data_IF_856411198729
#
_entry.id   IF_856411198729
#
_cell.length_a   1.000
_cell.length_b   1.000
_cell.length_c   1.000
_cell.angle_alpha   90.00
_cell.angle_beta   90.00
_cell.angle_gamma   90.00
#
_symmetry.space_group_name_H-M   'P 1'
#
loop_
_entity.id
_entity.type
_entity.pdbx_description
1 polymer ?
#
# COMPACT_ATOMS: atom_id res chain seq x y z
N UNK A 1 27.04 -54.85 -20.44
CA UNK A 1 27.68 -54.52 -19.36
C UNK A 1 27.15 -52.95 -18.24
N UNK A 2 26.86 -53.18 -17.17
CA UNK A 2 26.02 -52.35 -16.62
C UNK A 2 26.48 -51.68 -15.29
N UNK A 3 26.23 -50.26 -15.54
CA UNK A 3 26.59 -49.39 -14.78
C UNK A 3 25.30 -48.46 -14.33
N UNK A 4 25.16 -48.57 -12.84
CA UNK A 4 23.99 -47.99 -12.56
C UNK A 4 25.08 -46.29 -11.71
N UNK A 5 23.63 -45.33 -12.19
CA UNK A 5 24.30 -43.72 -11.84
C UNK A 5 23.61 -43.96 -10.18
N UNK A 6 24.73 -43.77 -9.41
CA UNK A 6 24.31 -43.55 -8.03
C UNK A 6 22.96 -42.50 -7.61
N UNK A 7 21.74 -42.51 -6.77
CA UNK A 7 20.84 -41.87 -6.34
C UNK A 7 21.73 -40.88 -5.41
N UNK A 8 22.40 -39.98 -5.18
CA UNK A 8 23.16 -39.05 -3.99
C UNK A 8 21.81 -38.42 -3.61
N UNK A 9 21.50 -39.41 -1.78
CA UNK A 9 20.78 -38.56 -1.15
C UNK A 9 21.10 -37.53 -0.25
N UNK A 10 20.41 -36.19 -0.21
CA UNK A 10 19.80 -35.07 0.22
C UNK A 10 20.06 -35.34 1.72
N UNK A 11 20.82 -34.55 2.35
CA UNK A 11 21.13 -34.79 3.60
C UNK A 11 19.73 -33.97 4.58
N UNK A 12 19.56 -34.55 5.44
CA UNK A 12 18.36 -34.37 6.20
C UNK A 12 18.62 -33.03 7.64
N UNK A 13 18.29 -31.79 7.93
CA UNK A 13 18.51 -30.77 8.04
C UNK A 13 18.06 -31.30 9.63
N UNK A 14 19.28 -30.62 10.69
CA UNK A 14 19.44 -30.99 12.05
C UNK A 14 17.40 -30.89 12.87
N UNK A 15 17.39 -31.94 13.69
CA UNK A 15 16.08 -31.31 14.61
C UNK A 15 16.50 -31.01 15.54
N UNK A 16 15.80 -29.44 15.90
CA UNK A 16 15.50 -28.77 16.64
C UNK A 16 15.39 -29.11 17.77
N UNK A 17 16.06 -29.08 18.97
CA UNK A 17 15.36 -29.40 20.56
C UNK A 17 14.76 -28.22 21.36
N UNK A 18 13.78 -28.11 21.99
CA UNK A 18 13.50 -27.30 22.56
C UNK A 18 14.15 -27.07 23.94
N UNK A 19 15.04 -25.93 24.09
CA UNK A 19 15.30 -25.50 25.38
C UNK A 19 14.12 -24.74 26.65
N UNK A 20 13.85 -25.76 27.48
CA UNK A 20 12.64 -25.34 28.09
C UNK A 20 13.91 -24.37 28.95
N UNK A 21 13.29 -23.13 29.07
CA UNK A 21 13.75 -21.90 30.39
C UNK A 21 12.33 -21.45 30.67
N UNK A 22 12.63 -21.83 32.20
CA UNK A 22 11.65 -21.30 32.95
C UNK A 22 11.35 -19.73 33.28
N UNK A 23 10.02 -19.49 33.23
CA UNK A 23 10.25 -18.38 33.42
C UNK A 23 10.24 -17.73 35.02
N UNK A 24 10.99 -17.15 35.24
CA UNK A 24 11.26 -16.34 36.90
C UNK A 24 11.15 -14.17 36.64
N UNK A 25 9.74 -14.29 37.55
CA UNK A 25 9.59 -12.97 37.33
C UNK A 25 10.88 -12.06 37.91
N UNK A 26 11.41 -11.02 37.07
CA UNK A 26 12.06 -9.65 37.81
C UNK A 26 11.28 -8.63 38.67
N UNK A 27 11.23 -8.10 39.30
CA UNK A 27 10.96 -7.07 40.27
C UNK A 27 10.47 -5.82 39.48
N UNK A 28 9.21 -5.84 39.94
CA UNK A 28 8.96 -3.88 39.64
C UNK A 28 9.67 -3.04 40.32
N UNK A 29 10.05 -2.09 39.38
CA UNK A 29 10.34 -0.94 39.76
C UNK A 29 9.50 0.12 40.17
N UNK A 30 9.22 0.66 41.25
CA UNK A 30 9.12 1.76 42.04
C UNK A 30 9.02 2.89 41.24
N UNK A 31 8.32 3.98 40.94
CA UNK A 31 8.10 5.44 40.40
C UNK A 31 8.79 6.33 41.51
N UNK A 32 9.45 6.41 40.81
CA UNK A 32 10.15 8.16 41.75
C UNK A 32 10.13 9.21 40.95
N UNK A 33 9.11 9.81 41.31
CA UNK A 33 8.85 11.22 40.66
C UNK A 33 9.79 11.63 41.07
N UNK A 34 10.88 12.53 39.59
CA UNK A 34 11.76 13.63 40.19
C UNK A 34 11.15 14.63 39.05
N UNK A 35 10.90 15.92 39.70
CA UNK A 35 10.79 17.35 40.03
C UNK A 35 10.67 17.95 38.31
N UNK A 36 10.12 18.48 38.12
CA UNK A 36 10.14 19.61 36.66
C UNK A 36 11.60 20.34 36.72
N UNK A 37 12.02 20.09 35.31
CA UNK A 37 12.67 21.10 34.84
C UNK A 37 12.49 22.15 33.86
N UNK A 38 12.55 23.25 34.49
CA UNK A 38 12.32 24.45 33.52
C UNK A 38 13.16 24.53 31.97
N UNK A 39 12.98 24.93 30.87
CA UNK A 39 12.84 24.75 29.27
C UNK A 39 14.21 25.67 28.96
N UNK A 40 15.16 24.70 28.76
CA UNK A 40 16.46 25.12 27.76
C UNK A 40 15.39 25.84 26.43
N UNK A 41 15.68 26.99 26.10
CA UNK A 41 15.15 27.09 24.56
C UNK A 41 16.16 26.64 23.02
N UNK A 42 15.44 25.27 22.31
CA UNK A 42 15.38 24.38 21.41
C UNK A 42 14.76 23.78 21.50
N UNK A 43 13.52 24.78 20.51
CA UNK A 43 12.45 23.59 19.50
C UNK A 43 11.97 22.00 20.34
N UNK A 44 11.42 22.75 21.76
CA UNK A 44 10.60 21.73 22.31
C UNK A 44 9.49 20.89 21.99
N UNK A 45 9.17 19.90 20.67
CA UNK A 45 8.71 19.23 20.50
C UNK A 45 8.95 18.07 21.38
N UNK A 46 8.15 17.36 21.95
CA UNK A 46 8.17 16.07 22.51
C UNK A 46 8.59 14.68 22.15
N UNK A 47 8.97 13.61 22.34
CA UNK A 47 9.37 12.12 21.37
C UNK A 47 10.17 11.70 22.40
N UNK A 48 10.78 10.00 22.27
CA UNK A 48 11.44 9.60 22.70
C UNK A 48 13.05 9.58 22.37
N UNK A 49 14.10 9.40 23.19
CA UNK A 49 15.24 9.76 23.82
C UNK A 49 16.24 8.59 22.66
N UNK A 50 15.41 7.62 22.20
CA UNK A 50 16.25 6.59 21.69
C UNK A 50 17.47 6.36 22.23
N UNK A 51 17.95 5.30 21.54
CA UNK A 51 19.31 4.23 21.79
C UNK A 51 20.35 5.41 21.38
N UNK A 52 21.45 5.03 22.05
CA UNK A 52 22.66 5.66 22.30
C UNK A 52 23.19 5.69 20.95
N UNK A 53 23.12 4.85 20.12
CA UNK A 53 23.97 4.83 18.67
C UNK A 53 23.19 5.06 17.05
N UNK A 54 21.71 4.31 17.23
CA UNK A 54 20.98 4.18 16.38
C UNK A 54 19.52 5.21 16.30
N UNK A 55 19.47 6.03 17.89
CA UNK A 55 18.47 6.52 18.05
C UNK A 55 17.29 5.52 18.24
N UNK A 56 15.95 6.59 17.48
CA UNK A 56 14.67 5.52 17.39
C UNK A 56 14.59 4.54 16.19
N UNK A 57 15.91 4.34 15.31
CA UNK A 57 15.84 3.69 14.05
C UNK A 57 15.96 2.18 14.41
N UNK A 58 16.40 1.80 15.62
CA UNK A 58 16.14 0.34 15.64
C UNK A 58 14.55 0.34 16.39
N UNK A 59 14.03 0.85 17.29
CA UNK A 59 12.92 0.44 17.84
C UNK A 59 11.71 0.33 16.54
N UNK A 60 11.83 1.49 15.56
CA UNK A 60 11.13 1.94 14.20
C UNK A 60 11.60 0.30 13.85
N UNK A 61 12.72 0.01 13.20
CA UNK A 61 12.89 -1.06 12.27
C UNK A 61 12.64 -2.12 12.74
N UNK A 62 11.98 -2.57 14.13
CA UNK A 62 12.10 -3.67 14.66
C UNK A 62 10.34 -3.82 14.70
N UNK A 63 9.62 -2.78 15.34
CA UNK A 63 8.01 -2.68 15.13
C UNK A 63 7.95 -0.98 14.90
N UNK A 64 7.72 -1.47 13.28
CA UNK A 64 7.22 0.24 12.55
C UNK A 64 5.75 0.38 13.61
N UNK A 65 5.08 -0.01 13.12
CA UNK A 65 3.66 0.34 13.33
C UNK A 65 3.44 0.35 15.46
N UNK A 66 3.78 -0.85 16.47
CA UNK A 66 3.51 -0.40 17.55
C UNK A 66 4.33 0.76 17.62
N UNK A 67 5.77 1.28 17.40
CA UNK A 67 6.69 2.42 18.13
C UNK A 67 5.61 3.28 17.15
N UNK A 68 5.16 3.93 16.26
CA UNK A 68 4.60 4.65 15.79
C UNK A 68 3.29 5.29 16.23
N UNK A 69 2.86 4.03 16.92
CA UNK A 69 1.07 3.88 17.85
C UNK A 69 1.91 4.31 19.43
N UNK A 70 2.46 4.24 19.63
CA UNK A 70 3.27 4.02 21.78
C UNK A 70 3.68 5.73 21.37
N UNK A 71 4.28 6.04 20.32
CA UNK A 71 4.42 7.64 20.29
C UNK A 71 3.88 8.67 20.63
N UNK A 72 2.62 8.12 19.57
CA UNK A 72 1.05 8.98 19.20
C UNK A 72 0.72 9.12 20.86
N UNK A 73 0.89 8.05 21.29
CA UNK A 73 -0.07 8.07 22.78
C UNK A 73 0.68 8.31 23.83
N UNK A 74 2.23 8.39 23.86
CA UNK A 74 2.71 8.79 24.98
C UNK A 74 2.86 10.44 24.29
N UNK A 75 3.18 10.99 23.66
CA UNK A 75 3.78 12.44 23.10
C UNK A 75 2.65 13.34 22.74
N UNK A 76 1.34 12.96 22.33
CA UNK A 76 0.28 13.54 21.61
C UNK A 76 0.62 13.80 20.51
N UNK A 77 0.35 14.73 20.03
CA UNK A 77 -0.18 15.28 18.40
C UNK A 77 0.78 15.57 17.56
N UNK A 78 1.98 16.27 18.23
CA UNK A 78 3.40 16.49 17.35
C UNK A 78 4.27 15.68 18.25
N UNK A 79 4.97 14.81 17.52
CA UNK A 79 6.31 14.06 18.15
C UNK A 79 7.20 14.01 16.82
N UNK A 80 8.21 14.19 17.93
CA UNK A 80 9.65 13.77 17.30
C UNK A 80 10.32 12.81 17.04
N UNK A 81 10.30 11.83 16.02
CA UNK A 81 10.85 10.89 15.85
C UNK A 81 12.17 10.88 15.77
N UNK A 82 12.78 11.65 15.02
CA UNK A 82 14.09 12.11 15.17
C UNK A 82 14.80 13.15 14.97
N UNK A 83 16.08 13.62 14.95
CA UNK A 83 16.70 14.66 14.40
C UNK A 83 15.85 16.09 13.59
N UNK A 84 15.47 15.78 12.51
CA UNK A 84 15.03 16.21 11.44
C UNK A 84 13.50 15.34 10.90
N UNK A 85 12.99 14.64 12.07
CA UNK A 85 11.64 13.95 11.50
C UNK A 85 10.36 13.63 12.84
N UNK A 86 9.38 14.70 12.38
CA UNK A 86 8.22 14.63 12.89
C UNK A 86 6.85 13.76 12.29
N UNK A 87 6.57 13.04 13.43
CA UNK A 87 5.10 12.40 13.13
C UNK A 87 3.79 13.40 13.75
N UNK A 88 2.45 13.92 12.60
CA UNK A 88 1.83 14.42 13.02
C UNK A 88 0.47 13.33 13.28
N UNK A 89 -0.28 13.64 14.11
CA UNK A 89 -1.60 12.69 14.46
C UNK A 89 -2.92 13.03 15.13
N UNK A 90 -2.72 14.64 15.06
CA UNK A 90 -4.21 15.31 14.70
C UNK A 90 -4.60 15.33 13.70
N UNK A 91 -5.71 15.42 13.61
CA UNK A 91 -6.61 15.28 12.05
C UNK A 91 -6.78 16.72 11.54
N UNK A 92 -6.51 17.61 12.19
CA UNK A 92 -6.18 18.96 11.87
C UNK A 92 -5.04 19.46 10.88
N UNK A 93 -3.85 18.81 11.97
CA UNK A 93 -2.94 19.37 11.69
C UNK A 93 -2.19 18.00 10.28
N UNK A 94 -3.24 17.06 10.06
CA UNK A 94 -2.99 16.08 9.15
C UNK A 94 -3.78 16.61 7.52
N UNK A 95 -4.81 17.30 7.63
CA UNK A 95 -5.40 18.10 6.96
C UNK A 95 -5.06 19.15 6.67
N UNK A 96 -4.08 20.27 7.46
CA UNK A 96 -3.42 21.33 7.47
C UNK A 96 -2.14 20.98 5.97
N UNK A 97 -1.31 19.63 6.89
CA UNK A 97 -0.41 19.18 5.58
C UNK A 97 -0.72 19.09 4.47
N UNK A 98 -1.86 18.49 4.84
CA UNK A 98 -1.99 17.62 3.17
C UNK A 98 -3.28 18.09 1.72
N UNK A 99 -3.87 19.68 2.45
CA UNK A 99 -4.87 19.67 1.64
C UNK A 99 -4.53 21.49 1.97
N UNK A 100 -4.39 22.40 3.15
CA UNK A 100 -4.64 23.47 2.92
C UNK A 100 -3.11 24.06 2.86
N UNK A 101 -1.70 23.04 3.34
CA UNK A 101 -0.64 24.24 3.12
C UNK A 101 0.67 22.75 1.90
N UNK A 102 -0.50 22.08 1.78
CA UNK A 102 0.44 20.97 0.59
C UNK A 102 1.69 21.96 -0.31
N UNK A 103 0.99 23.28 -0.75
CA UNK A 103 1.99 23.77 -1.59
C UNK A 103 3.17 24.23 -0.44
N UNK A 104 3.74 23.78 0.52
CA UNK A 104 4.59 24.29 1.55
C UNK A 104 5.11 23.69 2.00
N UNK A 105 4.85 21.83 1.41
CA UNK A 105 5.60 20.52 1.57
C UNK A 105 5.85 19.85 0.29
N UNK A 106 7.14 19.36 0.30
CA UNK A 106 7.64 18.82 -0.93
C UNK A 106 8.28 17.07 -0.99
N UNK A 107 8.47 16.32 -2.12
CA UNK A 107 8.58 15.07 -1.63
C UNK A 107 9.85 14.87 -2.09
N UNK A 108 10.80 15.93 -2.76
CA UNK A 108 11.84 15.88 -3.11
C UNK A 108 12.61 17.06 -1.88
N UNK A 109 13.69 15.72 -1.05
CA UNK A 109 14.38 16.61 -0.36
C UNK A 109 14.51 18.12 -0.15
N UNK A 110 14.52 19.32 -0.04
CA UNK A 110 15.47 20.17 -0.46
C UNK A 110 16.75 19.99 0.42
N UNK A 111 16.90 19.19 1.46
CA UNK A 111 18.50 18.64 1.65
C UNK A 111 19.46 17.63 0.68
N UNK A 112 19.99 17.88 -0.49
CA UNK A 112 20.40 17.03 -1.55
C UNK A 112 21.39 16.51 -0.83
N UNK A 113 22.43 17.42 0.29
CA UNK A 113 23.77 16.87 1.01
C UNK A 113 23.30 15.90 2.25
N UNK A 114 22.00 14.86 2.45
CA UNK A 114 21.82 14.41 3.60
C UNK A 114 22.08 13.28 2.70
N UNK A 115 22.74 12.36 1.32
CA UNK A 115 22.19 11.30 0.82
C UNK A 115 21.09 11.23 0.05
N UNK A 116 20.11 11.77 -0.52
CA UNK A 116 18.94 11.70 -0.50
C UNK A 116 18.94 10.19 -1.40
N UNK A 117 17.99 9.17 -0.45
CA UNK A 117 17.45 8.08 -1.02
C UNK A 117 16.83 8.23 -2.03
N UNK A 118 18.14 7.95 -3.44
CA UNK A 118 17.52 7.62 -5.04
C UNK A 118 16.03 6.87 -4.87
N UNK A 119 14.95 7.83 -5.15
CA UNK A 119 14.01 7.43 -5.38
C UNK A 119 13.56 6.80 -6.85
N UNK A 120 12.87 5.50 -6.55
CA UNK A 120 12.55 4.61 -7.76
C UNK A 120 11.88 5.83 -8.61
N UNK A 121 11.83 5.71 -9.71
CA UNK A 121 11.30 6.57 -11.07
C UNK A 121 11.37 7.94 -10.26
N UNK A 122 12.26 8.76 -10.74
CA UNK A 122 12.50 10.19 -10.09
C UNK A 122 11.62 10.73 -10.91
N UNK A 123 11.78 10.50 -12.05
CA UNK A 123 10.59 11.42 -13.01
C UNK A 123 9.42 10.90 -13.11
N UNK A 124 8.58 10.31 -12.28
CA UNK A 124 7.10 9.78 -12.11
C UNK A 124 6.54 11.08 -11.61
N UNK A 125 5.00 10.99 -11.66
CA UNK A 125 4.31 11.65 -11.09
C UNK A 125 3.90 11.76 -9.58
N UNK A 126 4.43 10.42 -9.08
CA UNK A 126 4.36 10.28 -7.51
C UNK A 126 5.46 10.90 -7.10
N UNK A 127 6.59 11.07 -8.03
CA UNK A 127 7.90 11.69 -6.92
C UNK A 127 8.27 13.16 -7.68
N UNK A 128 7.28 13.70 -8.42
CA UNK A 128 7.61 14.68 -9.01
C UNK A 128 7.12 16.30 -7.71
N UNK A 129 7.23 17.16 -8.20
CA UNK A 129 6.58 18.49 -6.97
C UNK A 129 6.39 19.51 -7.67
N UNK A 130 5.62 20.33 -7.21
CA UNK A 130 5.71 22.10 -7.39
C UNK A 130 4.65 22.01 -9.08
N UNK A 131 4.72 22.82 -10.17
CA UNK A 131 4.72 22.87 -11.31
C UNK A 131 4.62 21.52 -12.30
N UNK A 132 5.74 20.95 -12.52
CA UNK A 132 6.10 19.56 -13.01
C UNK A 132 4.99 18.36 -12.22
N UNK A 133 4.82 18.82 -11.17
CA UNK A 133 4.11 17.61 -10.81
C UNK A 133 2.14 17.97 -11.10
N UNK A 134 1.95 19.48 -11.23
CA UNK A 134 0.45 19.62 -11.15
C UNK A 134 0.64 19.39 -13.17
N UNK A 135 1.44 19.45 -13.87
CA UNK A 135 1.30 19.17 -15.41
C UNK A 135 0.90 18.00 -15.64
N UNK A 136 2.13 17.19 -15.36
CA UNK A 136 1.84 15.48 -14.94
C UNK A 136 0.33 15.04 -14.80
N UNK A 137 -0.11 15.46 -13.29
CA UNK A 137 -1.57 15.30 -12.55
C UNK A 137 -2.46 15.52 -13.81
N UNK A 138 -2.39 16.66 -14.20
CA UNK A 138 -3.71 17.39 -15.45
C UNK A 138 -3.42 16.51 -16.16
N UNK A 139 -2.55 16.22 -16.94
CA UNK A 139 -2.65 15.37 -18.20
C UNK A 139 -2.88 14.23 -17.92
N UNK A 140 -2.62 13.11 -16.61
CA UNK A 140 -3.25 11.87 -16.74
C UNK A 140 -4.83 11.92 -16.10
N UNK A 141 -4.93 12.93 -15.10
CA UNK A 141 -6.06 12.69 -14.14
C UNK A 141 -7.32 12.75 -15.08
N UNK A 142 -7.90 13.32 -16.81
CA UNK A 142 -8.79 13.39 -17.00
C UNK A 142 -9.15 11.41 -17.50
N UNK A 143 -8.35 10.80 -17.50
CA UNK A 143 -7.88 9.08 -18.25
C UNK A 143 -8.76 8.36 -16.86
N UNK A 144 -8.69 8.87 -15.26
CA UNK A 144 -9.24 8.12 -14.25
C UNK A 144 -10.28 8.52 -14.17
N UNK A 145 -11.21 9.27 -14.89
CA UNK A 145 -12.86 9.44 -14.92
C UNK A 145 -13.39 8.25 -14.53
N UNK A 146 -14.84 8.06 -15.24
CA UNK A 146 -16.15 7.09 -14.90
C UNK A 146 -15.48 6.42 -16.10
N UNK A 147 -15.35 6.40 -16.91
CA UNK A 147 -14.83 5.26 -18.05
C UNK A 147 -14.14 4.03 -17.89
N UNK A 148 -12.80 4.88 -17.12
CA UNK A 148 -11.97 3.94 -16.49
C UNK A 148 -12.55 2.71 -15.49
N UNK A 149 -13.16 3.36 -14.51
CA UNK A 149 -14.09 2.53 -13.77
C UNK A 149 -15.13 1.47 -14.07
N UNK A 150 -15.75 2.38 -15.34
CA UNK A 150 -16.19 1.03 -16.22
C UNK A 150 -15.88 0.12 -16.87
N UNK A 151 -14.18 0.11 -17.70
CA UNK A 151 -13.48 -1.03 -17.81
C UNK A 151 -13.12 -1.86 -16.95
N UNK A 152 -12.78 -1.11 -15.81
CA UNK A 152 -11.99 -1.67 -14.96
C UNK A 152 -13.15 -2.69 -14.33
N UNK A 153 -14.50 -2.48 -13.97
CA UNK A 153 -15.77 -3.37 -13.56
C UNK A 153 -15.89 -4.71 -14.72
N UNK A 154 -15.63 -4.34 -15.64
CA UNK A 154 -16.10 -5.08 -16.43
C UNK A 154 -14.50 -6.64 -16.73
N UNK A 155 -13.26 -5.61 -16.77
CA UNK A 155 -12.35 -6.22 -16.97
C UNK A 155 -12.33 -7.59 -15.70
N UNK A 156 -12.14 -6.82 -14.78
CA UNK A 156 -12.43 -7.69 -13.34
C UNK A 156 -13.32 -8.70 -12.98
N UNK A 157 -14.41 -8.61 -14.13
CA UNK A 157 -15.51 -9.74 -13.76
C UNK A 157 -14.99 -10.97 -14.89
N UNK A 158 -14.55 -10.61 -15.78
CA UNK A 158 -14.06 -11.94 -16.26
C UNK A 158 -12.64 -12.60 -16.21
N UNK A 159 -11.82 -11.40 -15.09
CA UNK A 159 -10.26 -11.83 -14.94
C UNK A 159 -10.72 -12.71 -13.42
N UNK A 160 -11.72 -12.03 -12.73
CA UNK A 160 -12.33 -12.83 -11.14
C UNK A 160 -12.67 -14.53 -11.92
N UNK A 161 -13.85 -14.25 -12.78
CA UNK A 161 -14.28 -15.82 -13.33
C UNK A 161 -13.13 -16.50 -13.58
N UNK A 162 -12.22 -16.10 -14.18
CA UNK A 162 -10.84 -17.22 -15.01
C UNK A 162 -10.09 -17.85 -14.04
N UNK A 163 -9.96 -16.77 -12.57
CA UNK A 163 -9.26 -16.69 -11.57
C UNK A 163 -9.97 -18.28 -10.34
N UNK A 164 -11.13 -17.84 -10.58
CA UNK A 164 -12.48 -18.64 -9.98
C UNK A 164 -12.15 -20.35 -10.09
N UNK A 165 -12.60 -20.25 -11.44
CA UNK A 165 -12.92 -21.22 -12.07
C UNK A 165 -11.59 -22.34 -11.94
N UNK A 166 -10.67 -22.28 -11.71
CA UNK A 166 -9.51 -22.95 -11.30
C UNK A 166 -9.62 -23.08 -9.85
N UNK A 167 -10.46 -23.04 -8.98
CA UNK A 167 -10.30 -22.91 -7.27
C UNK A 167 -10.88 -24.49 -7.43
N UNK A 168 -10.59 -25.16 -6.53
CA UNK A 168 -10.68 -26.33 -6.33
C UNK A 168 -11.10 -26.17 -4.20
N UNK A 169 -12.73 -26.48 -4.23
CA UNK A 169 -13.17 -27.15 -2.35
C UNK A 169 -12.21 -27.61 -1.64
N UNK A 170 -11.67 -27.22 -0.69
CA UNK A 170 -10.40 -28.14 0.14
C UNK A 170 -8.73 -27.71 -0.31
N UNK A 171 -8.73 -27.84 -1.28
CA UNK A 171 -7.18 -27.63 -1.39
C UNK A 171 -7.10 -26.37 -1.12
N UNK A 172 -5.74 -26.32 -0.28
CA UNK A 172 -5.47 -25.16 0.59
C UNK A 172 -4.18 -24.09 -0.82
N UNK A 173 -4.33 -23.26 -0.83
CA UNK A 173 -3.51 -21.86 -1.65
C UNK A 173 -3.43 -20.59 -0.63
N UNK A 174 -2.39 -20.37 -1.51
CA UNK A 174 -1.83 -18.89 -0.89
C UNK A 174 -2.01 -17.86 -1.53
N UNK A 175 -3.83 -16.87 -0.92
CA UNK A 175 -4.16 -15.97 -1.36
C UNK A 175 -3.11 -14.97 -1.99
N UNK A 176 -2.41 -14.69 -1.68
CA UNK A 176 -1.40 -13.76 -2.07
C UNK A 176 -0.96 -14.19 -3.46
N UNK A 177 -0.79 -15.37 -3.83
CA UNK A 177 -0.22 -15.41 -5.08
C UNK A 177 -1.58 -15.16 -5.96
N UNK A 178 -2.69 -15.73 -5.85
CA UNK A 178 -3.76 -16.17 -6.75
C UNK A 178 -4.29 -14.77 -7.07
N UNK A 179 -4.60 -13.30 -5.96
CA UNK A 179 -5.05 -12.24 -6.24
C UNK A 179 -3.61 -11.27 -6.67
N UNK A 180 -2.29 -11.84 -6.49
CA UNK A 180 -1.67 -11.06 -7.36
C UNK A 180 -1.18 -11.11 -8.89
N UNK A 181 -1.34 -12.63 -9.47
CA UNK A 181 -1.75 -12.91 -10.70
C UNK A 181 -3.07 -11.98 -11.33
N UNK A 182 -4.17 -12.08 -10.57
CA UNK A 182 -5.34 -11.21 -10.84
C UNK A 182 -5.26 -9.23 -11.11
N UNK A 183 -5.01 -9.02 -9.83
CA UNK A 183 -4.37 -7.59 -10.36
C UNK A 183 -3.29 -6.96 -11.16
N UNK A 184 -2.10 -7.91 -11.34
CA UNK A 184 -1.12 -7.49 -12.54
C UNK A 184 -2.16 -7.48 -13.77
N UNK A 185 -2.84 -8.66 -14.45
CA UNK A 185 -4.00 -8.47 -15.31
C UNK A 185 -4.70 -7.28 -15.17
N UNK A 186 -5.26 -7.30 -14.63
CA UNK A 186 -5.87 -5.87 -14.19
C UNK A 186 -5.14 -4.77 -14.48
N UNK A 187 -4.10 -4.33 -14.09
CA UNK A 187 -3.65 -3.28 -13.86
C UNK A 187 -2.89 -3.64 -15.71
N UNK A 188 -2.74 -4.23 -16.45
CA UNK A 188 -2.04 -4.64 -17.56
C UNK A 188 -2.91 -4.56 -18.73
N UNK A 189 -3.96 -4.72 -18.55
CA UNK A 189 -5.38 -4.93 -19.17
C UNK A 189 -6.10 -3.12 -19.63
N UNK A 190 -6.19 -2.49 -18.07
CA UNK A 190 -6.76 -1.21 -18.19
C UNK A 190 -5.64 -0.41 -18.67
N UNK A 191 -4.30 -0.40 -18.63
CA UNK A 191 -3.08 0.42 -19.31
C UNK A 191 -3.08 0.35 -20.24
N UNK A 192 -2.80 -0.74 -20.96
CA UNK A 192 -2.65 -1.45 -22.47
C UNK A 192 -3.95 -1.53 -23.46
N UNK A 193 -5.23 -2.14 -22.86
CA UNK A 193 -6.05 -2.22 -23.44
C UNK A 193 -6.12 -3.70 -23.90
N UNK A 194 -5.42 -4.30 -23.96
CA UNK A 194 -4.73 -5.93 -24.47
C UNK A 194 -5.28 -7.12 -23.33
N UNK A 195 -6.20 -7.91 -23.41
CA UNK A 195 -5.80 -9.06 -22.97
C UNK A 195 -4.04 -9.44 -23.34
N UNK A 196 -3.46 -9.58 -22.22
CA UNK A 196 -1.84 -10.42 -22.53
C UNK A 196 -1.68 -11.42 -22.44
N UNK A 197 -1.34 -12.44 -23.07
CA UNK A 197 -1.06 -13.59 -22.48
C UNK A 197 -0.91 -14.15 -21.22
N UNK A 198 -1.00 -15.38 -21.15
CA UNK A 198 0.25 -16.22 -20.14
C UNK A 198 2.00 -15.69 -19.78
N UNK A 199 2.39 -15.99 -21.22
CA UNK A 199 3.68 -15.44 -21.26
C UNK A 199 4.23 -14.03 -21.21
N UNK A 200 3.45 -12.88 -21.27
CA UNK A 200 3.37 -11.52 -21.44
C UNK A 200 3.01 -11.10 -20.03
N UNK A 201 2.21 -11.66 -19.36
CA UNK A 201 2.00 -11.74 -18.05
C UNK A 201 2.46 -11.87 -16.74
N UNK A 202 3.65 -13.51 -17.17
CA UNK A 202 4.91 -13.39 -16.39
C UNK A 202 5.78 -13.19 -17.01
N UNK A 203 6.20 -12.56 -17.93
CA UNK A 203 7.20 -11.50 -18.22
C UNK A 203 6.97 -10.07 -17.39
N UNK A 204 5.57 -9.39 -17.61
CA UNK A 204 5.68 -8.36 -16.85
C UNK A 204 5.81 -8.51 -14.93
N UNK A 205 4.92 -9.66 -14.81
CA UNK A 205 5.45 -10.02 -13.23
C UNK A 205 6.73 -10.28 -13.33
N UNK A 206 7.75 -10.38 -14.13
CA UNK A 206 9.25 -10.73 -13.84
C UNK A 206 9.83 -9.27 -14.09
N UNK A 207 9.20 -8.03 -14.38
CA UNK A 207 9.43 -6.84 -14.29
C UNK A 207 9.34 -5.98 -13.12
N UNK A 208 7.75 -6.66 -12.27
CA UNK A 208 7.33 -5.36 -11.25
C UNK A 208 8.60 -6.19 -10.03
N UNK A 209 8.95 -7.35 -10.00
CA UNK A 209 10.20 -7.33 -8.87
C UNK A 209 11.79 -6.69 -8.84
N UNK A 210 12.20 -6.06 -10.13
CA UNK A 210 13.07 -5.48 -10.02
C UNK A 210 12.80 -3.67 -9.81
N UNK A 211 11.22 -3.23 -10.64
CA UNK A 211 11.01 -1.90 -10.13
C UNK A 211 10.66 -2.09 -8.48
N UNK A 212 9.99 -3.01 -7.86
CA UNK A 212 9.76 -3.17 -6.64
C UNK A 212 11.36 -2.97 -5.41
N UNK A 213 11.69 -3.72 -5.63
CA UNK A 213 13.80 -3.55 -5.38
C UNK A 213 14.39 -1.83 -5.66
N UNK A 214 13.91 -1.22 -6.50
CA UNK A 214 14.55 0.05 -7.09
C UNK A 214 13.67 0.76 -5.61
N UNK A 215 12.77 0.74 -5.80
CA UNK A 215 11.92 1.67 -4.39
C UNK A 215 11.58 1.12 -3.05
N UNK A 216 12.11 -0.15 -3.18
CA UNK A 216 12.56 -0.40 -1.33
C UNK A 216 13.46 -0.41 -0.68
N UNK A 217 15.03 0.03 -1.58
CA UNK A 217 16.18 -0.05 -1.26
C UNK A 217 16.71 0.42 -0.14
N UNK A 218 17.09 -0.55 1.15
CA UNK A 218 17.30 0.10 2.88
C UNK A 218 18.55 0.48 2.61
N UNK A 219 19.23 0.58 1.78
CA UNK A 219 20.99 0.36 1.68
C UNK A 219 21.32 1.91 1.69
N UNK A 220 21.68 2.66 2.94
CA UNK A 220 22.66 3.44 3.30
C UNK A 220 24.16 3.59 2.68
N UNK A 221 24.19 3.19 1.10
CA UNK A 221 25.53 2.85 0.81
C UNK A 221 25.69 4.06 -0.25
N UNK A 222 27.01 4.40 -0.01
CA UNK A 222 27.31 5.75 -1.08
C UNK A 222 27.12 5.56 -2.85
N UNK A 223 26.21 5.76 -3.57
CA UNK A 223 25.53 5.65 -4.94
C UNK A 223 26.81 4.81 -5.64
N UNK A 224 28.29 5.28 -6.06
CA UNK A 224 28.99 4.60 -6.20
C UNK A 224 29.33 2.94 -6.26
N UNK A 225 28.83 2.77 -4.91
CA UNK A 225 29.19 1.46 -4.58
C UNK A 225 28.62 0.12 -5.36
N UNK A 226 28.74 -0.43 -6.34
CA UNK A 226 28.52 -1.65 -7.23
C UNK A 226 28.02 -2.57 -6.47
N UNK A 227 26.83 -3.20 -5.61
CA UNK A 227 26.29 -4.40 -4.73
C UNK A 227 25.67 -5.08 -5.67
N UNK A 228 26.02 -6.12 -5.74
CA UNK A 228 25.25 -7.39 -6.59
C UNK A 228 23.76 -7.50 -6.32
N UNK A 229 23.08 -6.57 -5.63
CA UNK A 229 21.66 -5.82 -5.63
C UNK A 229 21.55 -5.02 -6.85
N UNK A 230 22.69 -3.77 -6.79
CA UNK A 230 22.21 -2.40 -7.40
C UNK A 230 22.72 -3.51 -8.49
N UNK A 231 24.01 -3.80 -9.06
CA UNK A 231 23.77 -4.69 -10.70
C UNK A 231 23.12 -5.59 -10.93
N UNK A 232 22.01 -5.96 -9.98
CA UNK A 232 20.83 -6.74 -10.76
C UNK A 232 19.83 -6.48 -11.15
N UNK A 233 19.44 -5.37 -10.20
CA UNK A 233 18.84 -4.27 -10.61
C UNK A 233 19.17 -3.28 -12.08
N UNK A 234 20.38 -3.00 -12.12
CA UNK A 234 20.62 -2.41 -13.32
C UNK A 234 20.49 -3.31 -14.70
N UNK A 235 20.78 -4.34 -14.78
CA UNK A 235 20.29 -5.71 -15.67
C UNK A 235 19.35 -5.64 -16.08
N UNK A 236 18.42 -5.91 -14.71
CA UNK A 236 16.77 -5.83 -15.16
C UNK A 236 16.03 -4.85 -15.55
N UNK A 237 16.62 -3.43 -15.31
CA UNK A 237 16.03 -2.33 -15.76
C UNK A 237 16.20 -2.39 -17.32
N UNK A 238 17.07 -2.53 -17.75
CA UNK A 238 17.36 -2.72 -19.16
C UNK A 238 16.59 -3.02 -19.91
N UNK A 239 15.76 -4.72 -19.32
CA UNK A 239 14.30 -5.29 -20.18
C UNK A 239 13.74 -4.29 -19.75
N UNK A 240 13.02 -3.67 -18.44
CA UNK A 240 11.86 -3.33 -17.86
C UNK A 240 11.80 -2.15 -19.21
N UNK A 241 13.03 -1.16 -19.51
CA UNK A 241 12.54 -0.05 -20.18
C UNK A 241 12.40 -0.16 -22.12
N UNK A 242 13.40 -1.74 -21.96
CA UNK A 242 13.00 -2.22 -23.25
C UNK A 242 11.42 -2.51 -23.69
N UNK A 243 10.66 -3.21 -22.84
CA UNK A 243 9.11 -3.96 -22.73
C UNK A 243 8.72 -2.47 -22.91
N UNK A 244 8.76 -1.60 -21.37
CA UNK A 244 7.95 -0.21 -21.71
C UNK A 244 7.74 1.05 -22.91
N UNK A 245 9.59 0.71 -23.66
CA UNK A 245 9.10 1.49 -25.08
C UNK A 245 8.48 0.24 -25.53
N UNK A 246 8.02 -0.88 -25.97
CA UNK A 246 8.07 -1.03 -27.04
C UNK A 246 6.01 -0.81 -26.69
N UNK A 247 5.69 -1.04 -25.07
CA UNK A 247 4.50 -1.07 -25.05
C UNK A 247 4.01 0.32 -25.40
N UNK A 248 5.01 1.79 -24.87
CA UNK A 248 4.57 2.97 -25.32
C UNK A 248 4.60 3.47 -26.89
N UNK A 249 5.14 2.25 -27.77
CA UNK A 249 4.87 2.77 -29.29
C UNK A 249 3.36 1.42 -29.56
N UNK A 250 2.88 0.82 -28.50
CA UNK A 250 2.22 0.23 -29.76
C UNK A 250 0.96 1.06 -30.19
N UNK A 251 0.28 0.02 -31.15
CA UNK A 251 -1.55 0.17 -31.45
C UNK A 251 -2.06 0.68 -30.52
N UNK A 252 -1.90 0.21 -29.40
CA UNK A 252 -3.19 0.59 -28.52
C UNK A 252 -2.64 2.26 -27.50
N UNK A 253 -1.62 2.21 -27.68
CA UNK A 253 -1.19 3.86 -27.12
C UNK A 253 -2.07 4.80 -28.22
N UNK A 254 -1.90 4.43 -29.51
CA UNK A 254 -2.77 5.72 -30.11
C UNK A 254 -4.68 5.43 -30.39
N UNK A 255 -4.95 5.22 -29.46
CA UNK A 255 -6.44 4.57 -29.10
C UNK A 255 -6.95 4.92 -27.56
N UNK A 256 -7.84 5.90 -27.92
CA UNK A 256 -8.39 6.32 -26.17
C UNK A 256 -9.58 5.53 -25.42
N UNK A 257 -10.25 4.72 -26.46
CA UNK A 257 -10.85 4.15 -25.75
C UNK A 257 -10.33 2.55 -25.56
N UNK A 258 -9.42 2.23 -26.04
CA UNK A 258 -8.43 0.97 -26.06
C UNK A 258 -7.79 1.24 -24.87
N UNK A 259 -6.86 2.35 -24.31
CA UNK A 259 -6.13 2.21 -23.60
C UNK A 259 -5.70 3.82 -23.08
N UNK A 260 -6.87 4.17 -22.52
CA UNK A 260 -7.04 5.99 -21.80
C UNK A 260 -5.53 6.29 -21.20
N UNK A 261 -5.39 5.70 -20.26
CA UNK A 261 -4.53 6.01 -19.11
C UNK A 261 -3.24 6.15 -20.48
N UNK A 262 -2.69 5.04 -21.01
CA UNK A 262 -1.39 4.93 -21.90
C UNK A 262 -1.64 5.88 -23.14
N UNK A 263 -2.81 6.69 -23.71
CA UNK A 263 -3.05 7.56 -24.57
C UNK A 263 -2.63 8.67 -24.13
N UNK A 264 -3.19 9.03 -22.68
CA UNK A 264 -3.15 10.23 -22.05
C UNK A 264 -1.35 10.57 -21.95
N UNK A 265 -0.88 9.52 -21.05
CA UNK A 265 0.63 9.19 -20.54
C UNK A 265 0.97 9.45 -22.39
N UNK A 266 1.55 9.21 -23.11
CA UNK A 266 1.97 9.05 -24.74
C UNK A 266 1.69 10.58 -25.10
N UNK A 267 0.20 10.69 -25.54
CA UNK A 267 -0.55 11.99 -26.23
C UNK A 267 -1.09 13.31 -25.69
N UNK A 268 -0.86 13.24 -24.45
CA UNK A 268 -1.15 14.14 -23.14
C UNK A 268 -0.02 15.62 -23.31
N UNK A 269 -0.29 16.58 -23.48
CA UNK A 269 0.29 18.00 -23.89
C UNK A 269 0.76 18.96 -22.04
N UNK A 270 1.96 18.99 -21.57
CA UNK A 270 3.15 18.72 -22.72
C UNK A 270 3.37 16.95 -22.64
N UNK A 271 4.12 16.42 -23.81
CA UNK A 271 4.09 15.56 -24.47
C UNK A 271 5.67 14.82 -23.33
N UNK A 272 5.48 13.35 -22.75
CA UNK A 272 6.45 13.02 -21.95
C UNK A 272 7.56 13.05 -22.63
N UNK A 273 8.84 13.54 -22.16
CA UNK A 273 10.70 12.38 -22.45
C UNK A 273 10.16 11.03 -22.31
N UNK A 274 10.96 10.39 -23.23
CA UNK A 274 10.85 8.54 -23.03
C UNK A 274 11.30 8.32 -21.73
N UNK A 275 12.59 9.09 -20.78
CA UNK A 275 12.77 9.03 -19.41
C UNK A 275 11.90 9.04 -18.35
N UNK A 276 10.49 10.15 -18.74
CA UNK A 276 9.42 10.87 -17.80
C UNK A 276 8.28 9.72 -18.19
N UNK A 277 8.50 8.81 -19.40
CA UNK A 277 6.93 7.79 -19.82
C UNK A 277 7.50 6.45 -19.27
N UNK A 278 8.79 6.42 -18.98
CA UNK A 278 9.34 5.49 -18.32
C UNK A 278 9.29 4.96 -17.21
N UNK A 279 9.44 5.65 -16.61
CA UNK A 279 8.96 6.00 -15.15
C UNK A 279 7.65 6.08 -14.59
N UNK A 280 6.75 7.12 -15.42
CA UNK A 280 4.86 6.67 -15.14
C UNK A 280 4.24 5.83 -15.33
N UNK A 281 4.96 5.02 -16.54
CA UNK A 281 4.35 3.43 -16.64
C UNK A 281 4.66 2.86 -15.81
N UNK A 282 6.14 2.34 -15.15
CA UNK A 282 6.44 1.82 -14.20
C UNK A 282 5.72 2.04 -12.69
N UNK A 283 5.97 3.20 -12.87
CA UNK A 283 4.98 3.85 -11.40
C UNK A 283 3.53 3.38 -11.04
N UNK A 284 3.22 3.82 -12.28
CA UNK A 284 1.23 3.25 -12.56
C UNK A 284 1.33 1.35 -12.18
N UNK A 285 1.80 0.97 -13.08
CA UNK A 285 1.75 -0.47 -12.62
C UNK A 285 2.36 -0.87 -11.00
N UNK A 286 3.30 -0.64 -10.95
CA UNK A 286 3.70 -0.56 -9.18
C UNK A 286 2.67 -0.55 -8.26
N UNK A 287 1.94 0.76 -8.54
CA UNK A 287 0.98 1.18 -8.08
C UNK A 287 -0.19 1.01 -7.93
N UNK A 288 -0.99 -0.23 -8.32
CA UNK A 288 -1.87 -0.18 -9.33
C UNK A 288 -2.46 -1.32 -8.74
N UNK A 289 -0.47 -2.69 -8.84
CA UNK A 289 -0.30 -4.46 -8.45
C UNK A 289 -0.85 -3.97 -7.11
N UNK A 290 0.48 -3.86 -6.55
CA UNK A 290 0.98 -3.98 -5.18
C UNK A 290 -0.46 -3.79 -3.98
N UNK A 291 -0.82 -2.70 -4.19
CA UNK A 291 -1.86 -1.83 -3.21
C UNK A 291 -3.01 -2.64 -2.92
N UNK A 292 -3.80 -2.66 -4.39
CA UNK A 292 -5.12 -3.45 -4.68
C UNK A 292 -4.77 -4.85 -3.77
N UNK A 293 -3.99 -5.31 -4.71
CA UNK A 293 -3.50 -6.77 -3.69
C UNK A 293 -3.74 -7.34 -2.63
N UNK A 294 -2.56 -6.13 -1.39
CA UNK A 294 -2.86 -5.91 -0.30
C UNK A 294 -4.20 -5.76 0.33
N UNK A 295 -4.99 -4.79 -0.25
CA UNK A 295 -6.46 -4.71 -0.02
C UNK A 295 -7.39 -5.81 -0.01
N UNK A 296 -7.33 -6.28 -0.95
CA UNK A 296 -8.41 -7.78 -1.25
C UNK A 296 -7.91 -8.67 -0.27
N UNK A 297 -6.71 -8.92 -0.06
CA UNK A 297 -6.04 -10.07 0.92
C UNK A 297 -6.51 -9.53 2.74
N UNK A 298 -6.19 -8.65 2.83
CA UNK A 298 -6.12 -8.26 3.81
C UNK A 298 -8.06 -8.22 4.46
N UNK A 299 -9.21 -7.52 3.25
CA UNK A 299 -10.30 -7.68 3.43
C UNK A 299 -10.54 -9.10 3.82
N UNK A 300 -10.24 -10.41 2.74
CA UNK A 300 -10.26 -11.56 2.82
C UNK A 300 -9.97 -12.39 4.15
N UNK A 301 -8.44 -11.65 4.79
CA UNK A 301 -8.25 -12.33 6.22
C UNK A 301 -9.31 -11.37 7.10
N UNK A 302 -10.14 -10.87 7.28
CA UNK A 302 -10.81 -10.00 8.35
C UNK A 302 -12.09 -10.62 7.94
N UNK A 303 -12.78 -11.24 6.54
CA UNK A 303 -13.91 -11.71 6.60
C UNK A 303 -13.54 -13.26 6.65
N UNK A 304 -12.33 -13.59 6.86
CA UNK A 304 -12.03 -15.06 7.29
C UNK A 304 -12.64 -15.03 8.76
N UNK A 305 -12.22 -13.75 9.98
CA UNK A 305 -11.95 -13.87 10.85
C UNK A 305 -13.52 -13.70 11.86
N UNK A 306 -14.08 -13.35 10.71
CA UNK A 306 -15.92 -12.67 11.19
C UNK A 306 -16.58 -13.36 10.39
N UNK A 307 -17.43 -14.36 10.06
CA UNK A 307 -18.05 -15.26 9.22
C UNK A 307 -19.23 -14.67 9.31
N UNK A 308 -19.99 -14.34 10.26
CA UNK A 308 -21.35 -13.76 10.46
C UNK A 308 -21.11 -12.35 9.58
N UNK A 309 -20.21 -11.62 9.30
CA UNK A 309 -19.65 -10.28 7.87
C UNK A 309 -19.58 -11.16 6.55
N UNK A 310 -18.74 -11.85 6.82
CA UNK A 310 -19.09 -12.65 5.51
C UNK A 310 -20.31 -13.61 4.87
N UNK A 311 -20.85 -14.33 6.16
CA UNK A 311 -22.40 -14.15 5.33
C UNK A 311 -23.38 -13.34 4.70
N UNK A 312 -23.08 -12.40 5.30
CA UNK A 312 -24.01 -10.97 4.86
C UNK A 312 -23.10 -10.16 3.24
N UNK A 313 -21.94 -10.56 3.68
CA UNK A 313 -21.39 -10.18 1.65
C UNK A 313 -21.48 -10.94 0.75
N UNK A 314 -21.36 -12.34 1.20
CA UNK A 314 -22.40 -13.59 0.50
C UNK A 314 -23.63 -13.19 0.08
N UNK A 315 -24.60 -12.98 0.70
CA UNK A 315 -26.24 -13.15 0.60
C UNK A 315 -26.35 -11.76 -0.53
N UNK A 316 -25.65 -10.37 0.03
CA UNK A 316 -25.56 -9.56 -0.97
C UNK A 316 -24.88 -9.92 -1.89
N UNK A 317 -23.82 -10.40 -2.23
CA UNK A 317 -23.36 -10.47 -3.68
C UNK A 317 -24.24 -11.16 -4.67
N UNK A 318 -24.77 -12.42 -4.08
CA UNK A 318 -25.81 -13.37 -4.32
C UNK A 318 -26.89 -12.64 -5.31
N UNK A 319 -27.53 -12.42 -4.65
CA UNK A 319 -28.63 -10.80 -4.93
C UNK A 319 -28.24 -9.94 -6.00
N UNK A 320 -27.15 -9.14 -6.56
CA UNK A 320 -26.76 -8.88 -6.98
C UNK A 320 -26.17 -9.06 -7.74
N UNK A 321 -25.42 -10.13 -8.14
CA UNK A 321 -24.98 -10.79 -9.06
C UNK A 321 -26.13 -12.28 -10.20
N UNK A 322 -27.44 -12.00 -9.24
CA UNK A 322 -28.72 -12.44 -9.96
C UNK A 322 -28.67 -11.99 -10.65
N UNK A 323 -29.12 -10.12 -10.24
CA UNK A 323 -30.34 -9.49 -10.48
C UNK A 323 -29.72 -8.41 -11.14
N UNK A 324 -28.29 -8.03 -10.94
CA UNK A 324 -27.74 -7.07 -11.67
C UNK A 324 -26.73 -7.25 -13.05
N UNK A 325 -26.16 -6.82 -14.58
CA UNK A 325 -25.29 -7.22 -15.05
C UNK A 325 -23.61 -6.73 -14.64
N UNK A 326 -23.21 -7.57 -15.26
CA UNK A 326 -21.56 -7.30 -14.65
C UNK A 326 -21.68 -5.44 -15.13
N UNK A 327 -20.30 -5.26 -14.47
CA UNK A 327 -20.01 -3.60 -14.28
C UNK A 327 -20.41 -2.82 -13.75
N UNK A 328 -20.11 -1.15 -13.90
CA UNK A 328 -20.49 -0.76 -12.18
C UNK A 328 -22.18 -0.99 -11.38
N UNK A 329 -23.03 -0.98 -12.15
CA UNK A 329 -24.33 -0.93 -11.76
C UNK A 329 -24.07 -2.11 -10.96
N UNK A 330 -23.40 -2.98 -10.47
CA UNK A 330 -23.22 -4.25 -9.86
C UNK A 330 -22.84 -3.73 -8.34
N UNK A 331 -21.57 -3.07 -9.04
CA UNK A 331 -21.05 -2.54 -7.92
C UNK A 331 -21.71 -1.21 -7.07
N UNK A 332 -22.46 -0.43 -7.45
CA UNK A 332 -23.56 0.32 -7.01
C UNK A 332 -24.36 -0.82 -5.96
N UNK A 333 -24.96 -2.19 -6.57
CA UNK A 333 -25.63 -2.82 -6.04
C UNK A 333 -24.95 -3.53 -4.90
N UNK A 334 -23.64 -3.35 -3.94
CA UNK A 334 -22.84 -3.78 -2.65
C UNK A 334 -22.72 -2.66 -1.77
N UNK A 335 -23.37 -2.15 -1.70
CA UNK A 335 -23.47 -1.05 -0.23
C UNK A 335 -22.54 -2.05 0.96
N UNK A 336 -22.81 -3.00 1.20
CA UNK A 336 -22.28 -3.56 2.54
C UNK A 336 -20.78 -4.15 2.42
N UNK A 337 -20.84 -4.99 0.96
CA UNK A 337 -18.74 -5.13 0.70
C UNK A 337 -18.49 -3.84 0.65
N UNK A 338 -18.76 -2.96 0.36
CA UNK A 338 -18.19 -1.54 -0.10
C UNK A 338 -17.78 -0.95 1.50
N UNK A 339 -18.82 -1.04 2.24
CA UNK A 339 -18.64 -0.89 3.77
C UNK A 339 -17.77 -1.93 4.44
N UNK A 340 -17.24 -2.96 4.21
CA UNK A 340 -16.52 -3.44 4.43
C UNK A 340 -14.72 -3.69 3.87
N UNK A 341 -14.94 -3.05 2.57
CA UNK A 341 -13.57 -2.69 2.00
C UNK A 341 -13.47 -1.32 2.84
N UNK A 342 -13.91 -0.68 2.83
CA UNK A 342 -13.45 0.52 3.47
C UNK A 342 -13.20 0.46 5.29
N UNK A 343 -13.78 -0.24 5.44
CA UNK A 343 -13.52 -0.73 6.98
C UNK A 343 -12.09 -1.75 7.40
N UNK A 344 -11.92 -2.38 6.43
CA UNK A 344 -10.33 -2.96 6.02
C UNK A 344 -9.46 -1.92 5.58
N UNK A 345 -9.77 -1.15 4.98
CA UNK A 345 -9.12 0.06 4.48
C UNK A 345 -8.50 0.45 5.85
N UNK A 346 -9.38 1.12 6.39
CA UNK A 346 -9.34 2.05 7.59
C UNK A 346 -8.07 0.78 8.90
N UNK A 347 -8.02 -0.29 9.10
CA UNK A 347 -8.02 -1.14 9.58
C UNK A 347 -6.48 -1.08 8.89
N UNK A 348 -5.93 -1.88 7.77
CA UNK A 348 -5.04 -2.28 7.05
C UNK A 348 -4.77 -1.13 5.64
N UNK A 349 -4.61 -0.11 5.93
CA UNK A 349 -4.38 0.92 4.64
C UNK A 349 -2.99 0.19 3.84
N UNK A 350 -3.08 -0.23 2.82
CA UNK A 350 -1.82 -0.76 2.20
C UNK A 350 -0.71 0.53 2.51
N UNK A 351 -1.41 1.88 2.12
CA UNK A 351 -0.08 2.79 2.41
C UNK A 351 -0.63 3.02 4.29
N UNK A 352 0.87 2.50 4.86
CA UNK A 352 0.62 2.95 6.57
C UNK A 352 0.87 3.85 6.86
N UNK A 353 2.28 4.79 5.93
CA UNK A 353 2.34 6.27 6.31
C UNK A 353 2.92 6.64 5.03
N UNK A 354 3.03 7.87 4.94
CA UNK A 354 3.81 9.20 4.13
C UNK A 354 4.21 10.37 4.42
N UNK A 355 5.11 11.01 4.22
CA UNK A 355 5.71 11.87 4.73
C UNK A 355 6.52 12.80 3.49
N UNK A 356 6.63 13.96 4.06
CA UNK A 356 6.95 15.49 3.30
C UNK A 356 7.56 15.91 4.07
N UNK A 357 8.87 16.88 3.14
CA UNK A 357 9.53 17.58 3.86
C UNK A 357 8.94 19.34 3.70
N UNK A 358 9.05 19.65 4.74
CA UNK A 358 8.50 21.46 5.47
C UNK A 358 9.86 22.14 4.34
N UNK A 359 9.23 22.85 3.97
CA UNK A 359 9.99 24.20 2.65
C UNK A 359 10.31 25.36 3.88
N UNK A 360 9.89 25.47 5.00
CA UNK A 360 9.63 26.45 5.57
C UNK A 360 9.33 26.26 6.62
N UNK A 361 9.42 27.26 7.96
CA UNK A 361 8.87 27.16 9.33
C UNK A 361 7.31 27.02 9.63
N UNK A 362 7.26 26.21 9.99
CA UNK A 362 5.48 25.49 9.82
C UNK A 362 5.08 25.14 11.39
N UNK A 363 3.58 25.52 12.24
CA UNK A 363 3.28 25.63 13.07
C UNK A 363 2.28 24.30 12.88
N UNK A 364 2.32 23.62 14.37
CA UNK A 364 1.53 22.68 14.46
C UNK A 364 1.50 21.95 15.77
N UNK A 365 -0.46 22.16 16.24
CA UNK A 365 -0.38 21.93 17.61
C UNK A 365 0.68 23.08 18.42
N UNK A 366 0.82 24.35 18.32
CA UNK A 366 1.16 25.22 19.27
C UNK A 366 2.67 24.62 19.02
N UNK A 367 3.48 24.11 18.42
CA UNK A 367 5.12 23.86 18.18
C UNK A 367 5.33 24.26 16.84
N UNK A 368 6.26 24.87 16.40
CA UNK A 368 7.24 25.39 15.60
C UNK A 368 8.02 23.70 15.22
N UNK A 369 7.67 23.36 13.73
CA UNK A 369 8.82 23.01 12.71
C UNK A 369 9.40 23.03 11.80
N UNK A 370 10.88 23.33 12.18
CA UNK A 370 11.49 24.20 11.04
C UNK A 370 11.34 23.89 9.71
N UNK A 371 11.60 24.31 8.80
CA UNK A 371 12.25 24.10 7.65
C UNK A 371 13.13 22.61 7.08
N UNK A 372 13.25 21.95 6.42
CA UNK A 372 13.92 21.01 6.11
C UNK A 372 13.64 20.14 6.72
N UNK A 373 12.84 19.75 7.73
CA UNK A 373 12.12 18.98 8.72
C UNK A 373 11.16 18.06 7.58
N UNK A 374 11.25 16.73 7.49
CA UNK A 374 10.50 15.63 7.52
C UNK A 374 9.42 15.27 8.33
N UNK A 375 8.19 16.15 7.74
CA UNK A 375 6.70 15.76 8.36
C UNK A 375 6.03 14.02 8.01
N UNK A 376 5.84 13.49 8.54
CA UNK A 376 5.16 12.37 8.56
C UNK A 376 3.80 12.09 9.22
N UNK A 377 2.68 11.94 8.42
CA UNK A 377 1.50 11.08 8.84
C UNK A 377 1.09 9.52 8.90
N UNK A 378 0.80 9.25 9.73
CA UNK A 378 0.60 7.61 9.13
C UNK A 378 -1.06 7.13 9.24
N UNK A 379 -1.42 6.89 8.00
CA UNK A 379 -2.93 5.94 8.20
C UNK A 379 -2.94 5.22 9.16
N UNK A 380 -2.33 4.07 9.79
CA UNK A 380 -1.99 2.73 10.53
C UNK A 380 -2.52 3.74 12.51
N UNK A 381 -1.59 4.84 12.21
CA UNK A 381 -2.06 5.56 13.65
C UNK A 381 -3.37 6.30 13.67
N UNK A 382 -3.62 6.97 13.01
CA UNK A 382 -4.89 8.13 12.47
C UNK A 382 -5.95 7.02 12.33
N UNK A 383 -6.07 6.01 11.67
CA UNK A 383 -7.41 5.27 11.12
C UNK A 383 -7.69 4.19 12.68
N UNK A 384 -7.29 4.35 13.86
CA UNK A 384 -7.08 3.91 14.95
C UNK A 384 -6.59 4.69 16.22
N UNK A 385 -7.35 6.23 16.18
CA UNK A 385 -7.19 6.83 16.96
C UNK A 385 -8.45 6.31 17.86
N UNK A 386 -8.69 5.91 18.67
CA UNK A 386 -9.51 6.15 20.07
C UNK A 386 -10.19 7.47 20.43
N UNK A 387 -9.82 8.43 20.13
CA UNK A 387 -10.98 9.94 19.88
C UNK A 387 -11.14 9.93 18.88
N UNK A 388 -11.09 9.48 17.70
CA UNK A 388 -12.23 9.58 16.54
C UNK A 388 -12.79 8.40 16.51
N UNK A 389 -12.36 7.22 16.82
CA UNK A 389 -12.97 5.78 16.29
C UNK A 389 -13.67 5.25 17.81
N UNK A 390 -14.42 5.05 17.92
CA UNK A 390 -15.26 4.24 18.61
C UNK A 390 -15.35 2.62 18.43
N UNK A 391 -14.62 1.98 19.27
CA UNK A 391 -14.29 0.59 19.24
C UNK A 391 -12.99 0.81 18.16
N UNK A 392 -11.98 1.30 18.11
CA UNK A 392 -10.65 2.03 17.24
C UNK A 392 -10.05 0.83 16.40
N UNK A 393 -10.14 -0.47 17.23
CA UNK A 393 -9.63 -2.04 16.76
C UNK A 393 -10.31 -2.45 16.08
N UNK A 394 -12.05 -2.67 16.56
CA UNK A 394 -12.84 -3.58 16.04
C UNK A 394 -13.39 -3.26 14.53
N UNK A 395 -13.28 -4.77 13.75
CA UNK A 395 -13.72 -4.67 12.30
C UNK A 395 -15.30 -4.42 12.49
N UNK A 396 -16.00 -3.24 12.51
CA UNK A 396 -17.25 -3.18 12.18
C UNK A 396 -17.59 -1.77 10.74
N UNK A 397 -18.27 -2.52 9.69
CA UNK A 397 -18.20 -2.48 8.24
C UNK A 397 -19.51 -1.02 8.86
N UNK A 398 -20.52 -1.47 9.67
CA UNK A 398 -21.62 -0.82 10.11
C UNK A 398 -21.91 0.67 10.20
N UNK A 399 -20.12 1.00 10.12
CA UNK A 399 -19.80 2.31 10.68
C UNK A 399 -20.21 2.86 9.80
N UNK A 400 -19.92 2.68 8.39
CA UNK A 400 -19.80 2.78 6.87
C UNK A 400 -21.43 2.89 6.18
N UNK A 401 -22.35 2.42 6.76
CA UNK A 401 -23.74 2.27 6.40
C UNK A 401 -23.94 4.26 7.06
N UNK A 402 -25.71 3.76 6.25
CA UNK A 402 -26.31 5.17 6.28
C UNK A 402 -25.70 6.40 6.29
N UNK A 403 -25.53 6.91 7.10
CA UNK A 403 -24.47 8.62 7.03
C UNK A 403 -23.19 8.37 6.99
N UNK A 404 -23.06 7.15 7.27
CA UNK A 404 -21.34 7.22 7.42
C UNK A 404 -20.75 7.38 9.05
N UNK A 405 -19.29 7.09 9.06
CA UNK A 405 -18.36 8.04 10.66
C UNK A 405 -18.50 9.33 10.30
N UNK A 406 -19.09 10.17 11.88
CA UNK A 406 -18.96 11.73 11.88
C UNK A 406 -17.35 11.65 12.28
N UNK A 407 -16.64 11.87 11.70
CA UNK A 407 -15.31 12.07 12.20
C UNK A 407 -14.32 13.26 11.16
N UNK A 408 -13.53 13.71 11.82
CA UNK A 408 -12.90 15.17 11.30
C UNK A 408 -12.02 14.30 10.05
N UNK A 409 -11.95 15.04 8.79
CA UNK A 409 -11.70 14.56 7.24
C UNK A 409 -9.82 13.77 7.70
N UNK A 410 -9.04 14.10 8.42
CA UNK A 410 -7.60 13.62 8.86
C UNK A 410 -7.79 12.43 9.39
N UNK A 411 -8.79 11.54 9.92
CA UNK A 411 -8.89 10.70 10.39
C UNK A 411 -9.46 9.61 9.73
N UNK A 412 -9.93 9.83 8.13
CA UNK A 412 -9.58 8.57 7.22
C UNK A 412 -9.15 9.25 6.26
N UNK A 413 -7.94 8.14 5.67
CA UNK A 413 -7.01 8.60 4.55
C UNK A 413 -6.54 7.32 3.89
N UNK A 414 -7.29 6.94 3.57
CA UNK A 414 -6.25 5.35 2.96
C UNK A 414 -5.83 5.89 1.83
N UNK A 415 -6.47 6.45 0.53
CA UNK A 415 -5.91 7.53 -0.46
C UNK A 415 -5.64 8.23 -0.41
N UNK A 416 -4.95 9.01 0.81
CA UNK A 416 -4.42 10.38 0.78
C UNK A 416 -5.83 10.98 0.52
N UNK A 417 -5.06 12.43 0.89
CA UNK A 417 -6.12 13.68 0.66
C UNK A 417 -5.60 15.12 -0.08
N UNK A 418 -6.41 15.61 -0.16
CA UNK A 418 -6.29 17.18 -1.12
C UNK A 418 -5.99 16.76 -2.54
N UNK A 419 -4.99 17.82 -3.31
CA UNK A 419 -4.50 17.56 -4.33
C UNK A 419 -3.84 16.46 -5.05
N UNK A 420 -2.93 15.63 -3.87
CA UNK A 420 -1.90 14.81 -3.98
C UNK A 420 -3.17 13.34 -3.89
N UNK A 421 -4.20 13.02 -4.01
CA UNK A 421 -5.04 12.03 -3.05
C UNK A 421 -4.88 11.16 -4.61
N UNK A 422 -4.92 9.43 -4.05
CA UNK A 422 -4.57 8.48 -5.33
C UNK A 422 -5.39 8.92 -6.48
N UNK A 423 -4.77 8.72 -7.70
CA UNK A 423 -6.12 9.01 -9.01
C UNK A 423 -6.13 7.75 -9.50
N UNK A 424 -5.99 6.99 -8.86
CA UNK A 424 -7.10 5.21 -9.45
C UNK A 424 -7.60 5.30 -8.33
N UNK A 425 -8.03 5.81 -7.29
CA UNK A 425 -8.88 5.73 -5.81
C UNK A 425 -10.35 4.79 -6.07
N UNK A 426 -10.91 5.45 -7.24
CA UNK A 426 -11.81 4.90 -7.77
C UNK A 426 -12.30 3.80 -8.44
N UNK A 427 -10.73 3.43 -9.32
CA UNK A 427 -10.57 2.04 -9.85
C UNK A 427 -10.38 1.16 -8.81
N UNK A 428 -9.10 1.13 -8.05
CA UNK A 428 -9.13 0.55 -6.72
C UNK A 428 -10.30 -0.08 -6.02
N UNK A 429 -11.02 0.73 -5.54
CA UNK A 429 -12.18 0.59 -4.89
C UNK A 429 -13.32 -0.41 -5.47
N UNK A 430 -13.26 -0.27 -6.70
CA UNK A 430 -14.05 -0.89 -7.65
C UNK A 430 -13.24 -2.18 -7.92
N UNK A 431 -12.21 -2.15 -8.31
CA UNK A 431 -11.31 -3.90 -8.42
C UNK A 431 -11.73 -4.80 -6.96
N UNK A 432 -11.32 -3.69 -5.76
CA UNK A 432 -11.30 -4.61 -4.50
C UNK A 432 -12.69 -4.95 -4.04
N UNK A 433 -13.83 -4.28 -4.52
CA UNK A 433 -15.08 -4.62 -3.97
C UNK A 433 -15.65 -5.86 -4.55
N UNK A 434 -15.28 -5.65 -5.90
CA UNK A 434 -15.43 -6.95 -6.84
C UNK A 434 -15.03 -8.03 -6.84
N UNK A 435 -13.69 -8.10 -6.44
CA UNK A 435 -12.95 -9.20 -6.32
C UNK A 435 -13.60 -10.13 -4.71
N UNK A 436 -13.72 -9.31 -3.76
CA UNK A 436 -14.41 -9.45 -2.68
C UNK A 436 -15.74 -10.44 -2.42
N UNK A 437 -16.32 -9.53 -3.61
CA UNK A 437 -17.60 -9.98 -3.66
C UNK A 437 -17.70 -11.33 -4.33
N UNK A 438 -17.06 -11.48 -5.60
CA UNK A 438 -17.10 -12.71 -5.93
C UNK A 438 -16.53 -14.03 -5.48
N UNK A 439 -15.09 -13.54 -4.68
CA UNK A 439 -14.34 -14.70 -4.03
C UNK A 439 -15.68 -15.23 -3.05
N UNK A 440 -16.28 -13.88 -2.10
CA UNK A 440 -17.10 -15.06 -0.93
C UNK A 440 -18.57 -14.62 -1.50
N UNK A 441 -18.86 -14.71 -2.79
CA UNK A 441 -19.96 -15.85 -2.90
C UNK A 441 -19.73 -16.81 -3.32
N UNK A 442 -18.85 -17.22 -4.03
CA UNK A 442 -18.57 -18.87 -4.00
C UNK A 442 -18.52 -19.74 -3.31
N UNK A 443 -16.80 -18.78 -2.27
CA UNK A 443 -16.47 -19.49 -1.19
C UNK A 443 -16.29 -18.84 -0.15
N UNK A 444 -16.33 -19.78 0.99
CA UNK A 444 -15.92 -19.49 2.46
C UNK A 444 -14.82 -19.82 2.26
N UNK A 445 -13.95 -18.88 2.68
CA UNK A 445 -12.31 -18.94 2.77
C UNK A 445 -11.92 -19.16 4.69
N UNK A 446 -11.38 -20.48 4.58
CA UNK A 446 -10.76 -20.47 5.89
C UNK A 446 -9.37 -20.59 6.04
N UNK A 447 -8.49 -19.41 7.24
CA UNK A 447 -7.75 -19.74 6.92
C UNK A 447 -6.46 -20.86 8.30
N UNK A 448 -5.96 -21.54 7.40
CA UNK A 448 -4.89 -22.30 7.30
C UNK A 448 -4.07 -21.78 8.71
N UNK A 449 -3.36 -20.97 8.92
CA UNK A 449 -2.67 -20.63 10.05
C UNK A 449 -3.00 -19.02 10.65
N UNK A 450 -3.65 -18.75 11.09
CA UNK A 450 -4.19 -17.65 11.20
C UNK A 450 -3.49 -16.45 12.39
N UNK A 451 -2.59 -17.47 13.17
CA UNK A 451 -1.25 -17.36 13.84
C UNK A 451 -0.22 -16.96 13.47
N UNK A 452 0.09 -16.99 12.25
CA UNK A 452 1.02 -16.78 11.85
C UNK A 452 1.01 -15.26 10.80
N UNK A 453 -0.54 -14.67 10.47
CA UNK A 453 -0.44 -13.72 9.73
C UNK A 453 -0.60 -12.58 10.63
N UNK A 454 0.75 -11.94 9.73
CA UNK A 454 1.30 -10.49 10.32
C UNK A 454 1.31 -9.43 9.32
N UNK A 455 0.77 -8.14 9.44
CA UNK A 455 1.73 -6.94 8.92
C UNK A 455 2.72 -7.16 8.56
N UNK A 456 3.50 -6.45 7.60
CA UNK A 456 5.03 -6.28 7.09
C UNK A 456 4.76 -4.79 6.62
N UNK A 457 5.03 -3.98 7.32
CA UNK A 457 5.04 -2.56 7.16
C UNK A 457 6.46 -2.11 5.91
N UNK A 458 6.69 -2.56 4.66
CA UNK A 458 7.23 -2.37 3.18
C UNK A 458 6.97 -0.95 2.51
N UNK A 459 6.97 -1.08 1.53
CA UNK A 459 6.23 0.25 0.88
C UNK A 459 5.01 0.29 0.94
N UNK A 460 4.19 -1.28 0.69
CA UNK A 460 3.01 -1.36 1.40
C UNK A 460 2.54 -2.12 2.55
N UNK A 461 1.22 -2.25 3.10
CA UNK A 461 1.55 -3.02 4.55
C UNK A 461 0.94 -3.81 4.30
N UNK A 462 1.97 -5.50 3.76
CA UNK A 462 1.47 -6.73 3.28
C UNK A 462 1.39 -7.40 4.02
N UNK A 463 0.23 -8.54 3.71
CA UNK A 463 -0.20 -9.44 5.07
C UNK A 463 0.44 -11.05 4.51
N UNK A 464 1.55 -10.77 5.31
CA UNK A 464 2.12 -12.52 5.28
C UNK A 464 1.74 -13.42 6.04
N UNK A 465 1.85 -14.23 5.16
CA UNK A 465 1.55 -15.94 5.25
C UNK A 465 0.24 -16.36 5.37
N UNK A 466 -0.57 -15.80 4.23
CA UNK A 466 -2.12 -15.98 4.07
C UNK A 466 -2.34 -16.87 3.35
N UNK A 467 -2.25 -18.56 4.06
CA UNK A 467 -3.05 -19.59 3.57
C UNK A 467 -4.55 -19.81 4.11
N UNK A 468 -5.09 -19.99 2.43
CA UNK A 468 -6.75 -20.50 2.52
C UNK A 468 -7.06 -21.49 2.26
N UNK A 469 -7.81 -22.32 2.79
CA UNK A 469 -8.90 -23.09 2.26
C UNK A 469 -10.21 -22.68 1.63
N UNK A 470 -10.47 -23.08 0.38
CA UNK A 470 -11.67 -23.01 -0.17
C UNK A 470 -12.38 -23.51 0.52
N UNK A 471 -13.72 -23.53 0.90
CA UNK A 471 -14.95 -24.15 1.30
C UNK A 471 -16.24 -23.69 0.28
N UNK A 472 -16.86 -24.60 0.02
CA UNK A 472 -18.29 -24.39 0.00
C UNK A 472 -19.31 -24.11 1.00
N UNK A 473 -19.95 -22.98 1.08
CA UNK A 473 -21.12 -22.64 1.78
C UNK A 473 -21.60 -23.36 2.50
#
# INVERSE_FOLDING_TARGET
MTHPVAAAAMPRPPAFRPRSASFRPRPTCEASMTTAASPSAGTGIPGPGGDKYLGNLHAFSTDPLGFLTECSRTYGDVVRLGANNVLLTSPGDVERMLVDRNAKFSKASADTRRGSRRQGFPLSTMNSDGATWQAKRHRMQPAFGRKLSTKAAEIVADQGERMLAGWRPGTPRDLQDDVSVLTLRLVTSLMFGDEFSEEDTAEIARLVAPIMDLSTSPVLLPEWVPTPRKLRIRRSMARVDRTLRALAASPAAADPDRAPVLHALVHGDPPPTPDELRDELATLIMAGFETTNDAVVWTSVLLARHPEIAERVRAEAEAAFAATPAGLARMEALPYTNAVVRESLRLYSPVWLTSRDAMEDMEFSGHIVPAGTTVTVSQWVAHRDPRHWEDAEEFRPERWLGKGPSVPRGSYFPFGLGPRVCIGAAVATTETVHIVADIWRRFRLELVRPERIRPRPALALQPMGVEVVPRGW
#
